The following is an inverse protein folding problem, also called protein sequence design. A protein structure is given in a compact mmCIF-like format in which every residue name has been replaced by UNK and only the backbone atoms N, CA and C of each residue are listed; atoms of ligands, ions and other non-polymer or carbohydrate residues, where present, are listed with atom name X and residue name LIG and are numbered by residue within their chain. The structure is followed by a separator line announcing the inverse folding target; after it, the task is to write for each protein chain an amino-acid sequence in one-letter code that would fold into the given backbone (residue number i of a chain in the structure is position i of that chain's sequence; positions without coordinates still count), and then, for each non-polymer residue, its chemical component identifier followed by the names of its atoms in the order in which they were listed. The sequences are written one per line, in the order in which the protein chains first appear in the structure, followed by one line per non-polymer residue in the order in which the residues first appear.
data_IF_593942857402
#
_entry.id   IF_593942857402
#
_cell.length_a   1.000
_cell.length_b   1.000
_cell.length_c   1.000
_cell.angle_alpha   90.00
_cell.angle_beta   90.00
_cell.angle_gamma   90.00
#
_symmetry.space_group_name_H-M   'P 1'
#
loop_
_entity.id
_entity.type
_entity.pdbx_description
1 polymer ?
#
# COMPACT_ATOMS: atom_id res chain seq x y z
N UNK A 1 10.12 8.20 -14.02
CA UNK A 1 9.93 8.86 -12.77
C UNK A 1 8.42 7.36 -12.76
N UNK A 2 9.16 6.63 -11.17
CA UNK A 2 8.37 5.63 -11.01
C UNK A 2 7.34 6.37 -10.32
N UNK A 3 6.02 6.08 -10.08
CA UNK A 3 4.87 6.54 -9.59
C UNK A 3 4.79 6.26 -8.14
N UNK A 4 6.04 5.34 -7.35
CA UNK A 4 6.07 4.50 -5.85
C UNK A 4 7.43 4.83 -5.33
N UNK A 5 8.09 6.39 -6.07
CA UNK A 5 9.32 6.12 -5.10
C UNK A 5 9.72 6.67 -3.97
N UNK A 6 8.31 6.33 -3.21
CA UNK A 6 7.51 7.02 -2.04
C UNK A 6 7.36 6.32 -1.08
N UNK A 7 7.82 6.63 0.43
CA UNK A 7 6.98 5.69 1.17
C UNK A 7 5.34 6.62 1.95
N UNK A 8 4.48 5.47 1.98
CA UNK A 8 2.84 5.28 2.01
C UNK A 8 2.44 5.46 3.63
N UNK A 9 1.93 5.86 3.89
CA UNK A 9 1.41 5.66 5.36
C UNK A 9 0.09 5.15 5.38
N UNK A 10 -0.02 4.01 6.31
CA UNK A 10 -1.23 3.37 6.56
C UNK A 10 -2.23 4.43 6.99
N UNK A 11 -3.62 4.75 6.70
CA UNK A 11 -4.41 5.97 7.30
C UNK A 11 -5.38 5.14 7.62
N UNK A 12 -5.92 4.06 6.59
CA UNK A 12 -7.07 3.49 7.67
C UNK A 12 -6.47 1.86 6.63
N UNK A 13 -7.09 0.62 7.28
CA UNK A 13 -7.40 -0.84 6.64
C UNK A 13 -8.82 -1.30 7.03
N UNK A 14 -9.24 -1.79 6.40
CA UNK A 14 -10.26 -2.56 5.65
C UNK A 14 -10.28 -4.00 5.30
N UNK A 15 -10.92 -5.02 5.37
CA UNK A 15 -10.86 -6.22 5.11
C UNK A 15 -10.16 -6.63 3.90
N UNK A 16 -10.48 -5.81 2.94
CA UNK A 16 -10.11 -6.04 1.49
C UNK A 16 -9.61 -4.72 1.11
N UNK A 17 -9.49 -3.69 1.47
CA UNK A 17 -8.59 -2.51 0.89
C UNK A 17 -8.35 -1.76 2.02
N UNK A 18 -6.82 -1.43 1.47
CA UNK A 18 -5.95 -0.43 2.23
C UNK A 18 -5.66 0.93 1.85
N UNK A 19 -6.36 1.90 2.89
CA UNK A 19 -5.95 3.25 2.48
C UNK A 19 -4.72 3.66 3.32
N UNK A 20 -3.89 4.53 2.14
CA UNK A 20 -2.70 4.89 2.21
C UNK A 20 -2.49 6.17 1.62
N UNK A 21 -1.73 7.02 2.68
CA UNK A 21 -0.89 8.51 2.08
C UNK A 21 0.23 8.51 1.86
N UNK A 22 0.41 9.24 0.59
CA UNK A 22 2.17 9.25 0.19
C UNK A 22 2.69 10.62 1.41
N UNK A 23 3.94 10.09 1.93
CA UNK A 23 4.62 10.92 3.00
C UNK A 23 5.13 12.12 2.20
N UNK A 24 5.45 12.06 0.63
CA UNK A 24 5.90 12.91 0.14
C UNK A 24 5.29 13.74 -1.00
N UNK A 25 4.32 13.13 -1.24
CA UNK A 25 2.98 14.03 -2.17
C UNK A 25 2.02 14.22 -1.58
N UNK A 26 1.49 13.68 -0.57
CA UNK A 26 0.13 13.70 0.14
C UNK A 26 -0.40 13.11 -0.19
N UNK A 27 -0.39 12.21 -1.32
CA UNK A 27 -1.62 11.81 -1.82
C UNK A 27 -2.06 10.64 -1.32
N UNK A 28 -3.63 9.75 -1.78
CA UNK A 28 -4.31 9.07 -0.68
C UNK A 28 -4.65 8.19 -1.95
N UNK A 29 -4.12 6.69 -1.57
CA UNK A 29 -3.64 5.56 -2.72
C UNK A 29 -4.95 4.70 -1.48
N UNK A 30 -5.79 3.99 -2.70
CA UNK A 30 -6.42 2.72 -2.14
C UNK A 30 -5.64 1.65 -2.87
N UNK A 31 -5.17 1.04 -1.75
CA UNK A 31 -4.64 -0.21 -2.33
C UNK A 31 -6.27 -1.51 -2.33
N UNK A 32 -6.48 -2.27 -3.03
CA UNK A 32 -7.45 -3.17 -3.34
C UNK A 32 -6.73 -4.75 -2.72
N UNK A 33 -7.16 -5.36 -2.36
CA UNK A 33 -6.31 -6.60 -2.01
C UNK A 33 -6.92 -7.60 -3.32
N UNK A 34 -6.28 -7.95 -3.98
CA UNK A 34 -6.75 -9.22 -4.74
C UNK A 34 -7.27 -10.54 -4.83
N UNK A 35 -6.73 -10.47 -3.64
CA UNK A 35 -6.77 -12.31 -3.07
C UNK A 35 -7.42 -11.70 -1.57
N UNK A 36 -8.83 -12.97 -2.17
CA UNK A 36 -10.24 -12.83 -1.32
C UNK A 36 -9.86 -13.20 0.23
N UNK A 37 -8.79 -14.51 0.63
CA UNK A 37 -8.46 -15.98 1.22
C UNK A 37 -8.14 -14.83 1.99
N UNK A 38 -6.60 -13.63 1.77
CA UNK A 38 -6.14 -13.10 2.73
C UNK A 38 -6.50 -11.78 3.34
N UNK A 39 -7.04 -11.90 3.73
CA UNK A 39 -7.87 -10.42 4.64
C UNK A 39 -6.64 -9.33 5.09
N UNK A 40 -6.53 -8.02 4.46
CA UNK A 40 -6.26 -7.50 5.05
C UNK A 40 -6.56 -7.07 6.50
N UNK A 41 -5.70 -7.17 7.84
CA UNK A 41 -5.48 -7.01 9.14
C UNK A 41 -4.88 -5.37 9.57
N UNK A 42 -5.64 -5.28 10.87
CA UNK A 42 -4.87 -3.95 11.80
C UNK A 42 -3.80 -4.73 11.76
N UNK A 43 -3.78 -5.72 12.42
CA UNK A 43 -1.95 -6.56 12.86
C UNK A 43 -1.22 -6.29 11.58
N UNK A 44 -1.65 -7.00 10.38
CA UNK A 44 -0.77 -6.72 9.11
C UNK A 44 -0.09 -5.27 8.80
N UNK A 45 -1.14 -4.64 9.02
CA UNK A 45 -0.89 -3.16 8.25
C UNK A 45 -1.94 -2.15 9.53
N UNK A 46 -1.16 -2.13 10.23
CA UNK A 46 -1.23 -0.77 11.72
C UNK A 46 -1.07 0.26 11.26
N UNK A 47 -2.30 1.49 11.37
CA UNK A 47 -2.36 2.67 10.91
C UNK A 47 -1.61 3.29 11.84
N UNK A 48 -0.86 3.88 10.92
CA UNK A 48 0.72 5.25 10.99
C UNK A 48 2.11 4.12 10.38
N UNK A 49 1.80 2.95 10.33
CA UNK A 49 2.97 2.31 9.53
C UNK A 49 3.21 3.29 8.01
N UNK A 50 4.88 3.24 7.88
CA UNK A 50 5.03 3.55 6.61
C UNK A 50 5.46 1.99 5.67
N UNK A 51 4.33 2.14 4.66
CA UNK A 51 5.12 0.80 3.62
C UNK A 51 5.89 1.14 2.44
N UNK A 52 6.93 1.15 1.83
CA UNK A 52 6.77 1.34 0.43
C UNK A 52 6.34 0.38 -0.45
N UNK A 53 6.16 0.98 -1.79
CA UNK A 53 4.86 0.07 -2.72
C UNK A 53 5.98 0.14 -3.78
N UNK A 54 6.92 -1.32 -4.25
CA UNK A 54 7.52 -1.30 -5.14
C UNK A 54 6.51 -1.91 -6.24
N UNK A 55 6.96 -0.91 -7.15
CA UNK A 55 6.61 -1.72 -8.71
C UNK A 55 6.38 -2.51 -8.82
N UNK A 56 5.21 -3.87 -9.36
CA UNK A 56 5.73 -4.95 -9.97
C UNK A 56 5.90 -5.17 -11.45
N UNK A 57 5.58 -4.11 -11.97
CA UNK A 57 6.92 -4.35 -13.50
C UNK A 57 7.97 -3.79 -13.07
N UNK A 58 8.24 -3.28 -11.99
CA UNK A 58 9.70 -3.27 -11.52
C UNK A 58 10.28 -4.40 -11.33
N UNK A 59 9.93 -5.36 -11.37
CA UNK A 59 10.03 -6.76 -10.94
C UNK A 59 9.76 -7.72 -12.70
N UNK A 60 10.34 -6.80 -13.27
CA UNK A 60 10.63 -7.74 -14.67
C UNK A 60 11.52 -8.95 -14.47
N UNK A 61 10.98 -10.01 -14.33
CA UNK A 61 11.44 -11.16 -14.47
C UNK A 61 12.53 -10.97 -16.45
N UNK A 62 13.89 -11.72 -15.52
CA UNK A 62 14.63 -12.10 -16.66
C UNK A 62 14.48 -13.31 -16.98
#
# INVERSE_FOLDING_TARGET
MAMFDETYRVIAVESQSLTIQGNISGEVLTIVNPDPDIPLTQEDYPVGQLIALTDPSASGVN
#
